data_IF_915290734924
#
_entry.id   IF_915290734924
#
_cell.length_a   1.000
_cell.length_b   1.000
_cell.length_c   1.000
_cell.angle_alpha   90.00
_cell.angle_beta   90.00
_cell.angle_gamma   90.00
#
_symmetry.space_group_name_H-M   'P 1'
#
loop_
_entity.id
_entity.type
_entity.pdbx_description
1 polymer ?
#
# COMPACT_ATOMS: atom_id res chain seq x y z
N UNK A 1 2.08 27.49 -24.88
CA UNK A 1 2.53 28.73 -24.14
C UNK A 1 1.74 28.34 -22.60
N UNK A 2 0.56 28.00 -22.05
CA UNK A 2 0.33 27.92 -20.79
C UNK A 2 0.48 26.46 -19.98
N UNK A 3 0.46 25.57 -21.08
CA UNK A 3 1.32 24.12 -21.14
C UNK A 3 2.64 24.69 -20.19
N UNK A 4 3.61 25.60 -20.86
CA UNK A 4 4.71 25.64 -20.18
C UNK A 4 4.86 26.13 -18.40
N UNK A 5 3.55 27.15 -18.63
CA UNK A 5 3.90 27.30 -17.00
C UNK A 5 3.51 25.62 -15.92
N UNK A 6 2.49 25.06 -16.28
CA UNK A 6 2.32 23.88 -15.77
C UNK A 6 3.17 22.75 -15.65
N UNK A 7 4.12 23.06 -16.84
CA UNK A 7 4.96 22.18 -17.00
C UNK A 7 6.49 22.22 -16.06
N UNK A 8 6.59 23.63 -15.92
CA UNK A 8 7.27 24.36 -15.14
C UNK A 8 7.64 23.84 -13.66
N UNK A 9 6.17 23.68 -13.38
CA UNK A 9 5.96 23.02 -11.83
C UNK A 9 6.30 21.42 -11.78
N UNK A 10 5.72 20.30 -12.94
CA UNK A 10 6.22 19.29 -12.59
C UNK A 10 7.79 18.51 -13.52
N UNK A 11 8.00 19.89 -13.80
CA UNK A 11 9.05 19.64 -14.71
C UNK A 11 10.41 18.91 -14.00
N UNK A 12 10.84 19.12 -12.75
CA UNK A 12 11.65 18.88 -12.45
C UNK A 12 11.83 17.58 -11.68
N UNK A 13 10.76 16.61 -11.49
CA UNK A 13 10.38 15.11 -11.47
C UNK A 13 10.79 14.59 -12.57
N UNK A 14 9.65 14.85 -13.84
CA UNK A 14 9.95 14.58 -15.32
C UNK A 14 10.83 14.64 -15.47
N UNK A 15 12.14 15.68 -15.67
CA UNK A 15 12.95 15.77 -16.15
C UNK A 15 13.78 14.76 -15.54
N UNK A 16 14.00 14.56 -14.10
CA UNK A 16 14.66 13.39 -13.86
C UNK A 16 14.42 12.07 -14.44
N UNK A 17 12.95 11.65 -14.16
CA UNK A 17 12.71 10.21 -14.39
C UNK A 17 13.42 10.07 -16.01
N UNK A 18 13.33 11.29 -17.18
CA UNK A 18 13.82 11.14 -18.62
C UNK A 18 15.36 11.27 -18.35
N UNK A 19 15.89 11.76 -17.51
CA UNK A 19 17.54 11.30 -17.86
C UNK A 19 17.36 10.05 -17.07
N UNK A 20 17.29 9.46 -15.77
CA UNK A 20 17.48 8.12 -15.23
C UNK A 20 16.70 6.85 -16.80
N UNK A 21 15.83 7.01 -17.07
CA UNK A 21 15.05 6.50 -18.22
C UNK A 21 15.99 6.61 -19.53
N UNK A 22 16.87 7.50 -19.85
CA UNK A 22 17.72 7.57 -20.91
C UNK A 22 19.02 6.98 -20.59
N UNK A 23 19.44 6.60 -19.23
CA UNK A 23 20.79 6.50 -19.03
C UNK A 23 20.52 4.19 -18.61
N UNK A 24 19.47 4.04 -18.64
CA UNK A 24 19.06 2.65 -18.62
C UNK A 24 19.20 1.88 -19.66
N UNK A 25 19.60 0.55 -19.72
CA UNK A 25 19.81 -0.11 -20.40
C UNK A 25 18.08 -0.70 -21.30
N UNK A 26 17.98 -1.03 -22.24
CA UNK A 26 16.72 -1.24 -22.88
C UNK A 26 15.73 -2.08 -22.46
N UNK A 27 16.42 -3.18 -21.34
CA UNK A 27 15.63 -4.55 -20.47
C UNK A 27 15.46 -3.53 -19.25
N UNK A 28 16.40 -3.11 -19.07
CA UNK A 28 16.12 -1.67 -17.81
C UNK A 28 14.52 -1.03 -18.42
N UNK A 29 14.81 -0.32 -18.98
CA UNK A 29 13.50 0.77 -19.82
C UNK A 29 12.04 -0.63 -19.44
N UNK A 30 12.21 -1.32 -20.30
CA UNK A 30 11.38 -2.06 -20.26
C UNK A 30 10.37 -2.92 -19.18
N UNK A 31 11.32 -2.95 -18.18
CA UNK A 31 11.13 -3.48 -16.77
C UNK A 31 10.06 -2.63 -16.07
N UNK A 32 10.92 -1.26 -16.03
CA UNK A 32 10.39 0.34 -15.76
C UNK A 32 8.98 0.59 -16.50
N UNK A 33 8.67 0.47 -17.55
CA UNK A 33 7.38 0.62 -18.42
C UNK A 33 6.41 0.15 -18.17
N UNK A 34 6.91 -1.51 -17.54
CA UNK A 34 5.68 -2.64 -17.50
C UNK A 34 5.60 -1.89 -15.60
N UNK A 35 6.38 -1.92 -14.82
CA UNK A 35 6.23 -1.34 -13.45
C UNK A 35 5.37 0.09 -12.97
N UNK A 36 5.47 1.06 -14.36
CA UNK A 36 5.13 2.13 -14.46
C UNK A 36 3.21 2.07 -15.23
N UNK A 37 3.59 1.12 -15.83
CA UNK A 37 1.92 0.79 -16.60
C UNK A 37 1.12 -0.03 -15.13
N UNK A 38 1.44 -0.69 -14.69
CA UNK A 38 1.12 -1.61 -13.46
C UNK A 38 0.15 -0.61 -12.40
N UNK A 39 1.33 0.45 -12.46
CA UNK A 39 0.68 1.38 -11.12
C UNK A 39 -0.43 2.70 -11.34
N UNK A 40 -0.50 2.78 -12.81
CA UNK A 40 -1.23 3.48 -13.61
C UNK A 40 -3.02 2.86 -13.70
N UNK A 41 -2.34 1.57 -14.01
CA UNK A 41 -3.73 0.57 -13.98
C UNK A 41 -4.45 0.16 -12.25
N UNK A 42 -3.63 0.19 -11.80
CA UNK A 42 -3.74 -0.22 -10.68
C UNK A 42 -4.56 0.35 -9.90
N UNK A 43 -4.37 1.71 -9.85
CA UNK A 43 -5.15 3.05 -9.32
C UNK A 43 -6.20 2.82 -10.38
N UNK A 44 -6.64 3.28 -11.58
CA UNK A 44 -7.97 3.12 -12.39
C UNK A 44 -8.41 1.95 -11.77
N UNK A 45 -8.45 0.95 -11.90
CA UNK A 45 -9.26 0.17 -11.44
C UNK A 45 -9.82 -0.18 -10.15
N UNK A 46 -8.91 0.50 -9.25
CA UNK A 46 -9.56 0.83 -7.73
C UNK A 46 -9.30 -0.48 -6.98
N UNK A 47 -9.01 -1.49 -7.88
CA UNK A 47 -8.31 -2.89 -7.26
C UNK A 47 -7.35 -3.00 -6.81
N UNK A 48 -6.75 -1.59 -6.70
CA UNK A 48 -5.44 -1.40 -5.59
C UNK A 48 -6.15 -1.79 -3.94
N UNK A 49 -6.84 -0.21 -3.90
CA UNK A 49 -6.71 0.10 -2.56
C UNK A 49 -8.55 0.36 -1.92
N UNK A 50 -8.85 0.25 -0.97
CA UNK A 50 -10.62 0.43 -0.58
C UNK A 50 -10.18 1.27 0.36
N UNK A 51 -10.96 2.87 0.10
CA UNK A 51 -10.78 3.61 1.45
C UNK A 51 -11.18 2.74 2.53
N UNK A 52 -11.01 3.05 3.64
CA UNK A 52 -11.53 2.98 5.16
C UNK A 52 -11.25 4.08 6.45
N UNK A 53 -11.68 3.33 7.54
CA UNK A 53 -11.08 3.89 8.61
C UNK A 53 -11.32 2.97 9.64
N UNK A 54 -10.63 1.79 9.31
CA UNK A 54 -11.06 0.50 10.70
C UNK A 54 -9.66 0.45 11.68
N UNK A 55 -10.66 0.54 13.02
CA UNK A 55 -9.73 0.45 14.60
C UNK A 55 -8.61 -0.94 14.26
N UNK A 56 -7.30 -0.59 14.37
CA UNK A 56 -6.85 -2.03 14.46
C UNK A 56 -5.83 -2.09 15.14
N UNK A 57 -5.88 -3.10 16.11
CA UNK A 57 -4.33 -3.54 17.09
C UNK A 57 -3.51 -4.40 16.29
N UNK A 58 -2.13 -4.05 16.46
CA UNK A 58 -0.88 -4.86 15.77
C UNK A 58 0.26 -4.72 16.77
N UNK A 59 0.99 -5.94 16.71
CA UNK A 59 1.68 -6.22 17.55
C UNK A 59 2.97 -6.24 16.23
N UNK A 60 4.37 -5.95 16.90
CA UNK A 60 5.37 -6.27 16.46
C UNK A 60 6.08 -6.85 17.62
N UNK A 61 7.36 -7.41 17.34
CA UNK A 61 8.10 -8.20 18.21
C UNK A 61 8.04 -7.94 19.44
N UNK A 62 8.30 -6.95 19.46
CA UNK A 62 8.59 -6.03 21.13
C UNK A 62 7.16 -5.14 21.43
N UNK A 63 6.25 -4.80 20.78
CA UNK A 63 5.28 -4.16 21.47
C UNK A 63 4.13 -4.53 20.43
N UNK A 64 3.27 -3.76 21.43
CA UNK A 64 1.70 -3.52 20.85
C UNK A 64 1.41 -1.86 20.15
N UNK A 65 0.68 -2.11 19.14
CA UNK A 65 0.44 -0.90 19.04
C UNK A 65 -1.32 -0.54 18.19
N UNK A 66 -1.66 0.83 18.51
CA UNK A 66 -2.96 0.96 18.07
C UNK A 66 -2.83 1.78 16.78
N UNK A 67 -3.38 2.05 15.84
CA UNK A 67 -3.88 2.76 14.86
C UNK A 67 -4.94 2.49 14.19
N UNK A 68 -5.16 3.40 12.97
CA UNK A 68 -6.28 2.89 12.27
C UNK A 68 -5.93 2.44 10.62
N UNK A 69 -6.62 1.57 10.21
CA UNK A 69 -6.08 1.23 8.46
C UNK A 69 -6.76 1.88 7.72
N UNK A 70 -6.13 2.68 7.11
CA UNK A 70 -6.58 3.67 6.16
C UNK A 70 -6.86 3.36 4.77
N UNK A 71 -6.44 1.93 4.23
CA UNK A 71 -6.67 1.41 3.08
C UNK A 71 -6.44 0.00 3.19
N UNK A 72 -7.08 -0.46 2.24
CA UNK A 72 -6.58 -2.06 1.71
C UNK A 72 -6.99 -2.61 0.45
N UNK A 73 -6.08 -3.60 0.25
CA UNK A 73 -6.25 -4.43 -0.90
C UNK A 73 -5.80 -5.76 -0.44
N UNK A 74 -5.66 -6.22 -1.78
CA UNK A 74 -4.90 -7.75 -2.14
C UNK A 74 -3.85 -7.97 -1.39
N UNK A 75 -3.13 -6.88 -1.38
CA UNK A 75 -1.70 -7.28 -1.20
C UNK A 75 -1.69 -6.85 0.10
N UNK A 76 -1.81 -5.71 1.08
CA UNK A 76 -2.09 -5.09 1.76
C UNK A 76 -2.42 -4.07 2.39
N UNK A 77 -2.08 -3.55 3.64
CA UNK A 77 -3.04 -2.31 4.09
C UNK A 77 -1.99 -1.49 4.80
N UNK A 78 -2.33 0.01 4.69
CA UNK A 78 -1.91 1.33 5.10
C UNK A 78 -2.41 1.55 6.42
N UNK A 79 -1.57 1.55 7.59
CA UNK A 79 -1.76 1.64 8.80
C UNK A 79 -1.56 3.22 9.25
N UNK A 80 -2.15 4.25 9.22
CA UNK A 80 -1.87 5.69 10.27
C UNK A 80 -1.52 4.68 11.60
N UNK A 81 -0.66 5.04 12.07
CA UNK A 81 0.27 4.94 13.53
C UNK A 81 1.40 5.99 13.57
N UNK A 82 1.74 6.05 14.36
CA UNK A 82 2.78 7.07 14.77
C UNK A 82 4.09 6.49 15.87
N UNK A 83 3.84 5.33 15.62
CA UNK A 83 4.97 4.45 16.59
C UNK A 83 6.16 4.11 15.62
N UNK A 84 7.47 4.59 15.98
CA UNK A 84 8.63 4.13 15.33
C UNK A 84 8.53 2.44 15.28
N UNK A 85 8.16 2.14 13.73
CA UNK A 85 8.42 0.81 13.26
C UNK A 85 9.61 0.88 12.66
N UNK A 86 10.07 -0.21 12.47
CA UNK A 86 11.18 -0.68 11.07
C UNK A 86 10.65 -1.31 10.22
N UNK A 87 11.30 -1.12 8.99
CA UNK A 87 10.88 -1.86 7.64
C UNK A 87 11.63 -3.34 7.83
N UNK A 88 10.31 -4.15 7.63
CA UNK A 88 10.82 -5.33 7.58
C UNK A 88 10.72 -5.83 8.79
N UNK A 89 10.02 -5.10 9.53
CA UNK A 89 9.43 -6.04 10.73
C UNK A 89 7.88 -6.73 10.39
N UNK A 90 7.91 -8.00 10.83
CA UNK A 90 6.68 -8.56 10.97
C UNK A 90 5.45 -8.29 11.88
N UNK A 91 4.83 -8.16 11.66
CA UNK A 91 3.49 -7.53 12.33
C UNK A 91 2.30 -8.90 12.77
N UNK A 92 1.27 -8.71 13.58
CA UNK A 92 0.27 -9.33 13.71
C UNK A 92 -0.61 -8.13 13.57
N UNK A 93 -2.28 -8.06 12.70
CA UNK A 93 -2.71 -7.44 12.99
C UNK A 93 -4.40 -7.92 13.40
N UNK A 94 -4.90 -7.38 14.26
CA UNK A 94 -6.31 -7.77 14.23
C UNK A 94 -7.34 -6.82 14.36
N UNK A 95 -8.45 -6.80 13.50
CA UNK A 95 -9.33 -5.66 13.57
C UNK A 95 -11.08 -6.46 12.94
N UNK A 96 -11.77 -5.53 13.16
CA UNK A 96 -13.10 -5.84 12.74
C UNK A 96 -13.11 -5.01 11.58
N UNK A 97 -14.08 -5.82 10.34
CA UNK A 97 -14.45 -4.79 9.35
C UNK A 97 -15.78 -4.12 9.57
N UNK A 98 -16.73 -3.86 10.80
CA UNK A 98 -17.78 -3.58 10.55
C UNK A 98 -17.86 -4.22 12.46
N UNK A 99 -19.37 -3.90 13.15
CA UNK A 99 -19.06 -4.38 14.14
C UNK A 99 -19.33 -5.42 14.71
N UNK A 100 -20.57 -5.90 14.02
CA UNK A 100 -20.92 -7.32 13.73
C UNK A 100 -20.52 -8.34 13.28
N UNK A 101 -18.63 -7.92 12.71
CA UNK A 101 -18.31 -9.09 12.25
C UNK A 101 -17.39 -9.41 13.66
N UNK A 102 -16.43 -11.34 13.17
CA UNK A 102 -15.64 -11.08 14.04
C UNK A 102 -14.28 -10.66 13.79
N UNK A 103 -13.73 -10.69 14.45
CA UNK A 103 -12.07 -10.10 15.33
C UNK A 103 -11.61 -11.07 13.54
N UNK A 104 -10.69 -10.19 12.35
CA UNK A 104 -10.03 -10.81 11.44
C UNK A 104 -8.29 -10.13 11.90
N UNK A 105 -7.45 -11.74 12.31
CA UNK A 105 -6.18 -11.86 12.47
C UNK A 105 -5.76 -11.95 10.76
N UNK A 106 -4.74 -11.10 11.11
CA UNK A 106 -3.77 -11.26 9.66
C UNK A 106 -2.25 -10.74 9.97
N UNK A 107 -1.27 -11.07 9.37
CA UNK A 107 0.04 -11.63 9.50
C UNK A 107 0.39 -10.63 8.23
N UNK A 108 1.58 -9.83 8.25
CA UNK A 108 1.95 -9.37 6.97
C UNK A 108 3.71 -8.69 7.77
N UNK A 109 4.32 -8.52 6.95
CA UNK A 109 5.91 -7.38 7.18
C UNK A 109 5.54 -6.17 6.59
N UNK A 110 6.30 -5.41 7.57
CA UNK A 110 6.18 -3.69 7.40
C UNK A 110 7.37 -3.35 5.50
N UNK A 111 6.52 -3.20 4.68
CA UNK A 111 6.99 -2.83 3.69
C UNK A 111 7.58 -1.46 3.30
N UNK A 112 6.71 -0.34 3.99
CA UNK A 112 7.02 0.66 3.87
C UNK A 112 6.78 1.50 5.00
N UNK A 113 7.66 2.60 5.31
CA UNK A 113 7.41 3.51 6.68
C UNK A 113 7.76 5.08 6.45
N UNK A 114 6.46 5.92 6.74
CA UNK A 114 6.71 7.41 6.64
C UNK A 114 6.25 8.15 7.83
N UNK A 115 6.15 9.25 7.96
CA UNK A 115 5.61 9.90 9.07
C UNK A 115 4.07 9.40 9.20
N UNK A 116 3.04 9.33 8.51
CA UNK A 116 1.66 9.44 8.13
C UNK A 116 1.40 7.65 8.41
N UNK A 117 2.29 7.41 8.53
CA UNK A 117 1.96 5.42 8.73
C UNK A 117 3.21 4.70 8.10
N UNK A 118 2.63 3.68 8.41
CA UNK A 118 3.04 2.43 8.34
C UNK A 118 2.25 1.22 6.85
N UNK A 119 2.60 1.04 5.80
CA UNK A 119 2.46 -0.10 4.68
C UNK A 119 2.98 -1.07 5.26
N UNK A 120 1.69 -2.35 5.23
CA UNK A 120 1.86 -3.41 5.81
C UNK A 120 1.78 -4.55 4.29
N UNK A 121 2.65 -5.28 4.08
CA UNK A 121 2.46 -6.13 3.01
C UNK A 121 1.61 -7.79 3.70
N UNK A 122 0.55 -8.45 3.08
CA UNK A 122 0.29 -9.41 3.65
C UNK A 122 1.15 -10.67 3.91
N UNK A 123 1.48 -11.24 4.72
CA UNK A 123 2.51 -12.87 4.59
C UNK A 123 2.45 -13.64 3.96
N UNK A 124 0.33 -14.26 3.80
CA UNK A 124 -0.20 -15.09 3.38
C UNK A 124 -0.56 -14.76 1.49
N UNK A 125 -0.58 -16.09 0.76
CA UNK A 125 -0.77 -15.35 -0.33
C UNK A 125 -1.67 -16.48 -1.15
N UNK A 126 -1.95 -16.40 -2.23
CA UNK A 126 -2.84 -17.77 -3.36
C UNK A 126 -3.84 -17.47 -2.96
N UNK A 127 -4.85 -18.12 -4.15
CA UNK A 127 -6.36 -17.73 -4.47
C UNK A 127 -7.35 -17.89 -3.21
N UNK A 128 -7.09 -18.64 -2.40
CA UNK A 128 -8.03 -18.57 -1.24
C UNK A 128 -7.44 -17.96 -0.28
N UNK A 129 -6.08 -17.07 -0.35
CA UNK A 129 -6.17 -15.92 0.49
C UNK A 129 -6.79 -14.74 0.14
N UNK A 130 -6.56 -14.59 -1.78
CA UNK A 130 -7.29 -14.16 -1.81
C UNK A 130 -8.88 -13.67 -2.48
N UNK A 131 -9.15 -14.81 -2.05
CA UNK A 131 -10.62 -14.73 -2.14
C UNK A 131 -11.38 -14.32 -0.51
N UNK A 132 -10.38 -15.02 0.42
CA UNK A 132 -10.75 -14.30 1.84
C UNK A 132 -10.93 -12.63 1.72
N UNK A 133 -9.80 -12.18 1.24
CA UNK A 133 -9.13 -10.79 1.62
C UNK A 133 -10.52 -10.03 0.01
N UNK A 134 -10.77 -10.40 -0.77
CA UNK A 134 -11.65 -9.82 -1.43
C UNK A 134 -13.70 -9.73 -0.45
N UNK A 135 -13.62 -11.04 -0.66
CA UNK A 135 -14.92 -11.36 0.65
C UNK A 135 -15.05 -9.98 1.55
N UNK A 136 -13.76 -9.82 2.54
CA UNK A 136 -13.73 -8.43 3.32
C UNK A 136 -13.67 -7.38 3.37
N UNK A 137 -13.27 -7.24 1.93
CA UNK A 137 -13.10 -5.80 1.33
C UNK A 137 -14.44 -5.26 1.22
N UNK A 138 -15.57 -6.31 0.47
CA UNK A 138 -16.86 -6.20 0.14
C UNK A 138 -17.64 -5.98 1.19
N UNK A 139 -16.97 -6.01 3.04
CA UNK A 139 -18.28 -5.88 3.80
C UNK A 139 -17.66 -4.29 4.41
N UNK A 140 -16.83 -4.13 3.94
CA UNK A 140 -16.24 -2.33 4.58
C UNK A 140 -16.61 -1.25 3.21
N UNK A 141 -18.04 -0.84 4.60
CA UNK A 141 -18.70 0.54 3.60
C UNK A 141 -17.89 1.64 3.64
#
# INVERSE_FOLDING_TARGET
MRNQVKLKKYNLTIAKLLEVILSMSEEQQKTILKQADDLVKGDRRGFGRKSCHLQVDFATTDRTHKGHIKNISHHGVFIEAKAPIMISEEVLMVFKVNQNSKAVKLKGEIAHATRWGIGVEFTAKGPDFDKMIGGLIQQIN
#
